data_IF_496833632522
#
_entry.id   IF_496833632522
#
_cell.length_a   1.000
_cell.length_b   1.000
_cell.length_c   1.000
_cell.angle_alpha   90.00
_cell.angle_beta   90.00
_cell.angle_gamma   90.00
#
_symmetry.space_group_name_H-M   'P 1'
#
loop_
_entity.id
_entity.type
_entity.pdbx_description
1 polymer ?
#
# COMPACT_ATOMS: atom_id res chain seq x y z
N UNK A 1 -39.75 -10.43 18.11
CA UNK A 1 -38.88 -10.71 17.50
C UNK A 1 -37.77 -9.95 18.67
N UNK A 2 -36.96 -11.08 19.50
CA UNK A 2 -35.79 -10.20 20.10
C UNK A 2 -34.68 -10.35 19.17
N UNK A 3 -34.29 -8.90 19.27
CA UNK A 3 -32.82 -8.82 18.79
C UNK A 3 -31.72 -9.39 19.18
N UNK A 4 -30.72 -9.85 18.26
CA UNK A 4 -29.71 -10.59 18.39
C UNK A 4 -29.08 -9.93 19.46
N UNK A 5 -28.66 -10.14 20.57
CA UNK A 5 -27.41 -10.15 21.50
C UNK A 5 -25.92 -9.72 20.96
N UNK A 6 -25.02 -8.57 21.37
CA UNK A 6 -23.72 -8.06 20.81
C UNK A 6 -23.19 -9.55 20.69
N UNK A 7 -23.15 -10.16 21.88
CA UNK A 7 -22.74 -11.28 21.70
C UNK A 7 -22.78 -12.75 20.70
N UNK A 8 -24.01 -12.72 20.13
CA UNK A 8 -23.66 -13.45 18.95
C UNK A 8 -23.61 -13.07 17.92
N UNK A 9 -23.63 -11.66 17.43
CA UNK A 9 -22.70 -10.88 16.58
C UNK A 9 -21.33 -11.61 16.64
N UNK A 10 -20.39 -10.74 18.02
CA UNK A 10 -19.15 -11.51 18.65
C UNK A 10 -19.07 -12.69 17.92
N UNK A 11 -19.87 -13.60 18.16
CA UNK A 11 -19.46 -15.34 18.01
C UNK A 11 -19.48 -16.04 16.58
N UNK A 12 -20.69 -15.26 15.67
CA UNK A 12 -20.63 -15.34 14.12
C UNK A 12 -19.06 -14.62 13.56
N UNK A 13 -18.76 -13.16 13.66
CA UNK A 13 -17.10 -13.07 13.35
C UNK A 13 -16.31 -13.65 14.27
N UNK A 14 -16.50 -14.59 15.14
CA UNK A 14 -15.50 -14.99 15.68
C UNK A 14 -15.01 -16.35 14.95
N UNK A 15 -16.16 -16.93 14.30
CA UNK A 15 -16.29 -18.25 13.58
C UNK A 15 -15.83 -17.74 12.05
N UNK A 16 -16.43 -16.85 11.39
CA UNK A 16 -16.11 -15.99 10.41
C UNK A 16 -14.39 -16.03 9.91
N UNK A 17 -14.09 -15.45 10.94
CA UNK A 17 -12.14 -15.63 11.51
C UNK A 17 -11.68 -16.73 11.76
N UNK A 18 -12.05 -17.49 12.38
CA UNK A 18 -11.50 -19.04 12.24
C UNK A 18 -11.66 -19.57 10.44
N UNK A 19 -12.67 -19.43 9.72
CA UNK A 19 -12.57 -19.54 8.47
C UNK A 19 -11.72 -19.30 7.82
N UNK A 20 -11.70 -17.78 7.76
CA UNK A 20 -10.65 -16.66 6.90
C UNK A 20 -9.44 -16.80 7.52
N UNK A 21 -8.95 -16.74 8.54
CA UNK A 21 -7.97 -16.55 9.38
C UNK A 21 -7.60 -14.84 9.75
N UNK A 22 -7.33 -14.36 10.95
CA UNK A 22 -6.92 -12.95 11.30
C UNK A 22 -6.79 -12.01 10.44
N UNK A 23 -5.92 -12.84 9.21
CA UNK A 23 -5.13 -11.69 8.77
C UNK A 23 -6.19 -11.24 7.47
N UNK A 24 -7.03 -12.40 6.88
CA UNK A 24 -7.89 -11.92 5.99
C UNK A 24 -8.88 -10.97 6.12
N UNK A 25 -9.78 -11.22 7.04
CA UNK A 25 -10.58 -10.03 7.65
C UNK A 25 -10.19 -8.37 7.00
N UNK A 26 -8.87 -8.22 7.68
CA UNK A 26 -8.85 -6.81 7.95
C UNK A 26 -8.35 -6.32 6.41
N UNK A 27 -7.88 -7.22 5.50
CA UNK A 27 -6.94 -7.20 4.42
C UNK A 27 -8.68 -6.90 3.44
N UNK A 28 -9.50 -7.88 3.34
CA UNK A 28 -11.02 -7.58 2.95
C UNK A 28 -11.79 -6.41 3.14
N UNK A 29 -11.72 -6.16 4.67
CA UNK A 29 -12.25 -4.93 4.91
C UNK A 29 -12.04 -3.81 4.42
N UNK A 30 -10.52 -3.88 4.17
CA UNK A 30 -9.52 -2.73 3.96
C UNK A 30 -9.66 -2.17 2.12
N UNK A 31 -10.30 -3.18 1.68
CA UNK A 31 -10.42 -3.50 0.20
C UNK A 31 -11.55 -2.35 0.08
N UNK A 32 -12.78 -3.00 0.37
CA UNK A 32 -14.03 -2.72 0.78
C UNK A 32 -13.98 -1.52 0.99
N UNK A 33 -13.50 -1.17 2.18
CA UNK A 33 -13.68 0.28 2.71
C UNK A 33 -13.19 1.34 1.96
N UNK A 34 -12.03 1.04 1.30
CA UNK A 34 -11.81 2.15 -0.26
C UNK A 34 -12.69 2.41 -1.14
N UNK A 35 -13.14 1.54 -1.27
CA UNK A 35 -14.44 1.74 -2.90
C UNK A 35 -15.36 2.23 -2.15
N UNK A 36 -15.98 1.68 -1.04
CA UNK A 36 -17.05 2.23 -0.40
C UNK A 36 -16.71 4.01 0.15
N UNK A 37 -15.86 4.30 0.56
CA UNK A 37 -15.34 5.20 0.86
C UNK A 37 -15.43 6.37 -0.29
N UNK A 38 -14.95 5.77 -1.59
CA UNK A 38 -14.42 6.85 -3.05
C UNK A 38 -16.36 6.71 -3.42
N UNK A 39 -16.97 5.93 -3.52
CA UNK A 39 -18.64 5.86 -3.65
C UNK A 39 -19.47 6.64 -2.62
N UNK A 40 -19.16 6.64 -1.90
CA UNK A 40 -19.67 7.68 -0.67
C UNK A 40 -19.22 8.82 -0.94
N UNK A 41 -18.33 9.33 -1.34
CA UNK A 41 -17.74 11.03 -1.67
C UNK A 41 -18.20 11.53 -2.74
N UNK A 42 -18.52 10.77 -4.08
CA UNK A 42 -19.40 10.75 -5.15
C UNK A 42 -20.47 10.82 -5.19
N UNK A 43 -21.42 10.28 -4.39
CA UNK A 43 -22.83 10.04 -4.09
C UNK A 43 -23.19 11.32 -2.75
N UNK A 44 -21.88 11.95 -1.86
CA UNK A 44 -21.56 13.14 -1.05
C UNK A 44 -22.08 14.54 -2.17
N UNK A 45 -21.03 14.17 -2.82
CA UNK A 45 -21.07 15.63 -3.63
C UNK A 45 -21.65 15.80 -4.35
N UNK A 46 -22.44 14.49 -5.12
CA UNK A 46 -24.00 14.65 -6.00
C UNK A 46 -24.87 14.99 -5.22
N UNK A 47 -25.14 14.88 -3.53
CA UNK A 47 -25.64 15.49 -2.59
C UNK A 47 -25.85 17.08 -2.04
N UNK A 48 -24.35 17.22 -2.40
CA UNK A 48 -23.65 18.55 -1.78
C UNK A 48 -23.54 19.77 -2.72
N UNK A 49 -23.65 19.07 -3.78
CA UNK A 49 -24.15 20.43 -5.41
C UNK A 49 -25.43 21.17 -5.11
N UNK A 50 -26.39 21.04 -4.43
CA UNK A 50 -27.38 21.13 -3.61
C UNK A 50 -27.42 22.23 -2.77
N UNK A 51 -26.43 21.77 -2.04
CA UNK A 51 -25.93 23.15 -0.52
C UNK A 51 -24.12 22.66 -0.12
N UNK A 52 -23.52 23.76 -0.51
CA UNK A 52 -22.02 23.97 -0.02
C UNK A 52 -21.96 24.22 1.64
N UNK A 53 -20.97 24.30 2.66
CA UNK A 53 -19.77 23.18 2.04
C UNK A 53 -19.71 22.28 3.33
N UNK A 54 -18.44 21.61 3.69
CA UNK A 54 -16.76 22.25 3.54
C UNK A 54 -15.78 21.14 3.34
N UNK A 55 -14.49 21.10 2.49
CA UNK A 55 -13.85 20.19 2.36
C UNK A 55 -12.66 19.59 3.75
N UNK A 56 -12.67 18.37 3.62
CA UNK A 56 -11.85 17.86 4.44
C UNK A 56 -10.81 17.29 3.35
N UNK A 57 -9.54 17.45 4.63
CA UNK A 57 -8.58 17.06 4.01
C UNK A 57 -7.85 15.41 4.27
N UNK A 58 -6.82 15.12 4.26
CA UNK A 58 -6.47 13.86 3.47
C UNK A 58 -6.32 12.71 5.25
N UNK A 59 -7.13 11.95 5.11
CA UNK A 59 -6.95 10.86 5.77
C UNK A 59 -5.84 9.83 5.19
N UNK A 60 -4.29 10.28 5.87
CA UNK A 60 -3.30 9.35 5.67
C UNK A 60 -4.03 7.85 6.75
N UNK A 61 -3.51 7.21 5.88
CA UNK A 61 -3.70 5.67 6.78
C UNK A 61 -3.29 4.51 5.62
N UNK A 62 -2.50 4.32 5.15
CA UNK A 62 -1.76 3.37 4.54
C UNK A 62 -0.03 3.32 5.16
N UNK A 63 0.03 1.77 5.74
CA UNK A 63 1.77 1.79 6.14
C UNK A 63 2.20 1.75 4.74
N UNK A 64 3.61 2.78 4.91
CA UNK A 64 4.77 2.70 3.36
C UNK A 64 5.36 0.84 3.90
N UNK A 65 5.27 0.16 3.48
CA UNK A 65 6.23 -0.86 3.27
C UNK A 65 7.63 -0.46 2.25
N UNK A 66 8.42 0.30 3.02
CA UNK A 66 9.91 0.55 2.36
C UNK A 66 10.00 -0.71 1.11
N UNK A 67 10.47 -0.48 -0.09
CA UNK A 67 10.79 -1.43 -1.04
C UNK A 67 12.11 -2.52 -0.08
N UNK A 68 12.11 -3.28 -0.53
CA UNK A 68 13.24 -4.43 0.31
C UNK A 68 14.55 -3.48 -0.40
N UNK A 69 15.15 -2.89 0.76
CA UNK A 69 16.76 -2.72 0.36
C UNK A 69 17.97 -3.62 0.27
N UNK A 70 19.11 -3.47 -0.28
CA UNK A 70 19.55 -2.65 -1.27
C UNK A 70 20.28 -3.80 -2.55
N UNK A 71 20.40 -3.06 -3.63
CA UNK A 71 21.49 -4.04 -4.43
C UNK A 71 22.88 -3.86 -4.41
N UNK A 72 23.80 -4.49 -3.74
CA UNK A 72 24.80 -4.29 -3.32
C UNK A 72 26.41 -4.59 -4.96
N UNK A 73 25.75 -3.00 -5.54
CA UNK A 73 26.92 -3.03 -6.55
C UNK A 73 28.01 -1.75 -5.83
N UNK A 74 28.95 -2.23 -5.04
CA UNK A 74 29.64 -1.41 -4.10
C UNK A 74 30.84 -2.64 -3.83
N UNK A 75 31.75 -2.02 -5.78
CA UNK A 75 33.37 -2.63 -5.17
C UNK A 75 34.02 -1.16 -5.96
N UNK A 76 34.53 -0.24 -5.48
CA UNK A 76 35.50 0.36 -5.57
C UNK A 76 36.95 0.25 -4.18
N UNK A 77 38.29 0.89 -4.61
CA UNK A 77 38.69 0.87 -5.89
C UNK A 77 40.11 1.11 -5.05
N UNK A 78 40.90 1.02 -6.59
CA UNK A 78 42.56 0.78 -6.56
C UNK A 78 43.11 0.35 -7.91
N UNK A 79 43.50 1.69 -8.56
CA UNK A 79 44.49 1.56 -9.61
C UNK A 79 44.22 2.53 -10.43
N UNK A 80 44.71 3.98 -9.88
CA UNK A 80 45.05 4.92 -10.94
C UNK A 80 46.58 4.42 -11.45
N UNK A 81 46.60 4.51 -12.93
CA UNK A 81 47.74 5.40 -13.35
C UNK A 81 47.37 5.82 -14.64
N UNK A 82 47.74 7.45 -15.00
CA UNK A 82 47.24 8.25 -15.83
C UNK A 82 48.32 8.16 -17.33
N UNK A 83 48.27 7.11 -18.36
CA UNK A 83 48.54 7.75 -20.12
C UNK A 83 49.75 7.75 -19.76
N UNK A 84 50.58 6.83 -20.86
CA UNK A 84 51.22 7.44 -21.88
C UNK A 84 51.48 6.28 -23.24
N UNK A 85 50.85 7.13 -24.49
CA UNK A 85 51.50 6.47 -25.59
C UNK A 85 51.87 5.71 -26.51
N UNK A 86 50.67 4.84 -27.54
CA UNK A 86 51.19 4.21 -28.40
C UNK A 86 52.35 3.79 -29.37
N UNK A 87 53.08 2.71 -29.41
CA UNK A 87 53.45 2.08 -30.78
C UNK A 87 53.36 1.28 -31.26
N UNK A 88 53.01 0.99 -32.86
CA UNK A 88 52.29 -0.37 -33.46
C UNK A 88 53.06 -1.59 -33.50
N UNK A 89 52.17 -2.32 -33.98
CA UNK A 89 52.86 -3.76 -34.13
C UNK A 89 52.11 -4.61 -35.11
N UNK A 90 52.56 -4.44 -36.22
CA UNK A 90 52.07 -5.63 -37.26
C UNK A 90 52.49 -7.12 -36.78
N UNK A 91 51.17 -8.07 -36.97
CA UNK A 91 51.64 -9.46 -37.10
C UNK A 91 50.49 -10.54 -37.50
N UNK A 92 49.71 -11.01 -38.95
CA UNK A 92 49.09 -11.95 -39.21
C UNK A 92 47.63 -12.18 -39.38
#
# INVERSE_FOLDING_TARGET
MRPPSLLQILIIVLIIVLLFGAKRLPDVASSIGKSLKIFKKEVTELREDDSTPPPSGPASGGPTSPSATPNPTTAPPSADDPGTTPPGGTGR
#
